data_IF_853510501871
#
_entry.id   IF_853510501871
#
_cell.length_a   1.000
_cell.length_b   1.000
_cell.length_c   1.000
_cell.angle_alpha   90.00
_cell.angle_beta   90.00
_cell.angle_gamma   90.00
#
_symmetry.space_group_name_H-M   'P 1'
#
loop_
_entity.id
_entity.type
_entity.pdbx_description
1 polymer ?
#
# COMPACT_ATOMS: atom_id res chain seq x y z
N UNK A 1 -3.42 -12.36 7.14
CA UNK A 1 -2.44 -12.08 7.46
C UNK A 1 -1.78 -11.45 6.15
N UNK A 2 -0.77 -10.05 5.79
CA UNK A 2 0.19 -10.28 4.66
C UNK A 2 0.99 -10.83 4.82
N UNK A 3 1.86 -11.63 3.79
CA UNK A 3 3.23 -11.75 3.41
C UNK A 3 4.01 -10.91 2.87
N UNK A 4 5.35 -10.72 3.35
CA UNK A 4 6.05 -9.89 2.68
C UNK A 4 6.49 -10.51 1.36
N UNK A 5 6.48 -9.76 0.63
CA UNK A 5 7.09 -9.96 -0.75
C UNK A 5 8.11 -9.36 -1.24
N UNK A 6 9.39 -9.61 -2.67
CA UNK A 6 9.97 -8.56 -2.78
C UNK A 6 9.43 -8.67 -4.44
N UNK A 7 9.11 -7.26 -4.64
CA UNK A 7 8.68 -7.47 -6.33
C UNK A 7 9.93 -8.17 -7.19
N UNK A 8 11.04 -8.17 -7.52
CA UNK A 8 12.39 -8.65 -7.78
C UNK A 8 11.95 -10.24 -7.80
N UNK A 9 11.98 -10.68 -6.79
CA UNK A 9 12.19 -12.42 -6.51
C UNK A 9 11.06 -12.75 -7.29
N UNK A 10 9.65 -11.79 -7.06
CA UNK A 10 8.53 -12.57 -7.42
C UNK A 10 7.58 -11.57 -8.22
N UNK A 11 7.84 -11.83 -9.00
CA UNK A 11 7.65 -10.34 -10.34
C UNK A 11 5.74 -10.80 -10.64
N UNK A 12 5.40 -12.22 -10.89
CA UNK A 12 4.21 -12.74 -10.85
C UNK A 12 3.26 -12.67 -9.83
N UNK A 13 3.54 -12.23 -8.59
CA UNK A 13 2.76 -11.91 -7.61
C UNK A 13 1.70 -11.14 -7.60
N UNK A 14 0.76 -11.38 -7.77
CA UNK A 14 -1.01 -10.71 -8.01
C UNK A 14 -1.15 -10.13 -6.57
N UNK A 15 -0.74 -8.91 -6.53
CA UNK A 15 -1.61 -7.83 -4.91
C UNK A 15 -3.31 -7.87 -5.63
N UNK A 16 -3.90 -8.65 -6.19
CA UNK A 16 -5.57 -8.41 -6.87
C UNK A 16 -5.94 -10.11 -5.60
N UNK A 17 -4.90 -10.74 -5.52
CA UNK A 17 -5.24 -12.03 -5.13
C UNK A 17 -4.58 -12.62 -4.21
N UNK A 18 -3.40 -11.72 -3.71
CA UNK A 18 -2.98 -12.28 -2.46
C UNK A 18 -2.84 -10.44 -1.77
N UNK A 19 -2.73 -10.61 -0.45
CA UNK A 19 -2.30 -9.66 0.63
C UNK A 19 -0.98 -9.58 0.69
N UNK A 20 -0.28 -9.01 0.12
CA UNK A 20 1.37 -8.47 -0.10
C UNK A 20 2.23 -7.83 0.84
N UNK A 21 3.03 -7.46 1.58
CA UNK A 21 3.40 -6.63 1.87
C UNK A 21 5.08 -6.28 1.28
N UNK A 22 5.22 -5.20 0.98
CA UNK A 22 6.21 -4.85 -0.01
C UNK A 22 7.41 -4.92 1.20
N UNK A 23 8.28 -6.19 0.60
CA UNK A 23 9.81 -5.81 1.88
C UNK A 23 10.75 -6.30 0.38
N UNK A 24 11.57 -5.14 -0.41
CA UNK A 24 13.03 -5.36 -1.13
C UNK A 24 14.00 -6.54 -0.31
N UNK A 25 14.51 -7.32 -1.29
CA UNK A 25 15.45 -8.23 -0.54
C UNK A 25 16.77 -7.02 -1.01
N UNK A 26 18.03 -7.37 -0.64
CA UNK A 26 19.62 -6.56 -0.88
C UNK A 26 19.46 -6.68 -1.94
N UNK A 27 19.40 -7.64 -2.73
CA UNK A 27 19.95 -7.81 -4.74
C UNK A 27 18.89 -6.76 -5.31
N UNK A 28 17.42 -6.25 -4.99
CA UNK A 28 16.47 -6.13 -5.79
C UNK A 28 15.98 -4.54 -5.08
N UNK A 29 16.28 -4.13 -4.08
CA UNK A 29 16.70 -3.04 -3.59
C UNK A 29 16.57 -1.74 -4.36
N UNK A 30 15.69 -0.81 -5.15
CA UNK A 30 15.88 0.32 -6.04
C UNK A 30 16.90 1.15 -5.40
N UNK A 31 17.58 1.68 -6.43
CA UNK A 31 18.25 2.76 -6.05
C UNK A 31 17.81 3.91 -5.44
N UNK A 32 18.22 4.59 -4.43
CA UNK A 32 17.84 5.47 -3.68
C UNK A 32 18.68 6.71 -3.82
N UNK A 33 18.14 7.85 -3.63
CA UNK A 33 18.66 9.12 -3.79
C UNK A 33 18.92 9.83 -5.03
N UNK A 34 17.97 9.52 -6.68
CA UNK A 34 18.26 9.71 -7.58
C UNK A 34 17.69 10.79 -7.99
N UNK A 35 17.10 11.59 -8.94
CA UNK A 35 16.69 12.59 -9.37
C UNK A 35 15.18 12.57 -9.17
N UNK A 36 14.56 12.13 -9.40
CA UNK A 36 13.14 11.75 -8.72
C UNK A 36 12.75 11.40 -7.34
N UNK A 37 14.14 11.32 -6.43
CA UNK A 37 13.76 11.32 -4.98
C UNK A 37 13.90 12.44 -4.49
N UNK A 38 14.85 13.76 -5.32
CA UNK A 38 14.97 14.82 -5.12
C UNK A 38 13.69 15.96 -5.40
N UNK A 39 12.89 15.10 -5.85
CA UNK A 39 11.54 15.87 -6.53
C UNK A 39 10.11 15.99 -5.56
N UNK A 40 10.44 14.99 -4.99
CA UNK A 40 9.29 14.64 -4.16
C UNK A 40 9.35 15.25 -2.37
N UNK A 41 8.96 16.30 -2.33
CA UNK A 41 8.94 16.55 -0.74
C UNK A 41 7.72 16.18 -0.19
N UNK A 42 7.91 15.55 1.13
CA UNK A 42 6.94 14.99 1.69
C UNK A 42 6.89 16.29 2.99
N UNK A 43 5.44 16.92 2.53
CA UNK A 43 5.01 17.73 3.66
C UNK A 43 4.68 17.59 4.92
N UNK A 44 4.40 16.39 4.75
CA UNK A 44 4.46 15.70 6.06
C UNK A 44 4.74 14.23 6.38
N UNK A 45 5.37 13.81 7.43
CA UNK A 45 6.07 12.04 7.64
C UNK A 45 4.35 11.08 7.88
N UNK A 46 3.39 10.96 6.73
CA UNK A 46 2.46 10.22 7.16
C UNK A 46 3.00 8.70 8.03
N UNK A 47 2.95 9.32 9.59
CA UNK A 47 3.08 8.59 10.61
C UNK A 47 1.53 8.14 10.82
N UNK A 48 1.35 7.02 10.19
CA UNK A 48 0.00 5.60 10.39
C UNK A 48 -0.98 6.27 9.73
N UNK A 49 -1.04 4.36 9.10
CA UNK A 49 -2.63 3.87 8.58
C UNK A 49 -3.01 4.47 9.44
N UNK A 50 -3.58 5.93 9.21
CA UNK A 50 -5.00 6.62 9.59
C UNK A 50 -5.96 5.86 8.69
N UNK A 51 -6.03 4.49 8.61
CA UNK A 51 -7.24 3.69 7.87
C UNK A 51 -8.25 4.97 8.37
N UNK A 52 -8.68 5.56 6.83
CA UNK A 52 -9.92 6.36 6.54
C UNK A 52 -10.39 5.95 7.36
N UNK A 53 -11.20 6.72 8.43
CA UNK A 53 -11.99 6.01 9.87
C UNK A 53 -13.33 5.53 8.98
N UNK A 54 -13.53 3.89 8.77
CA UNK A 54 -14.46 3.66 7.99
C UNK A 54 -16.19 4.23 7.90
N UNK A 55 -16.16 5.18 8.57
CA UNK A 55 -18.01 5.76 8.36
C UNK A 55 -18.21 6.06 6.77
N UNK A 56 -17.17 6.62 6.17
CA UNK A 56 -16.98 6.40 4.27
C UNK A 56 -17.82 5.35 4.17
N UNK A 57 -16.96 4.51 4.04
CA UNK A 57 -17.10 2.78 3.96
C UNK A 57 -18.40 2.35 4.00
N UNK A 58 -19.05 2.54 5.44
CA UNK A 58 -20.24 2.15 5.94
C UNK A 58 -21.07 2.51 5.56
N UNK A 59 -21.45 4.37 5.65
CA UNK A 59 -22.51 5.13 4.50
C UNK A 59 -23.22 4.61 3.12
N UNK A 60 -21.60 3.92 2.44
CA UNK A 60 -21.47 3.19 1.62
C UNK A 60 -22.39 1.69 1.43
N UNK A 61 -21.59 0.94 2.49
CA UNK A 61 -22.44 -0.52 2.38
C UNK A 61 -23.89 -0.68 3.15
N UNK A 62 -24.36 0.88 3.96
CA UNK A 62 -25.87 0.85 4.26
C UNK A 62 -26.84 1.10 3.19
N UNK A 63 -26.22 1.97 2.21
CA UNK A 63 -26.83 2.47 0.99
C UNK A 63 -27.12 0.95 0.06
N UNK A 64 -25.88 0.43 -0.16
CA UNK A 64 -25.58 -0.61 -1.09
C UNK A 64 -26.44 -2.50 -0.28
N UNK A 65 -26.25 -2.32 0.20
CA UNK A 65 -27.27 -3.75 1.63
C UNK A 65 -27.78 -3.64 1.55
N UNK A 66 -29.03 -2.10 1.50
CA UNK A 66 -30.50 -2.06 1.51
C UNK A 66 -31.08 -2.14 3.02
N UNK A 67 -30.13 -1.83 4.10
CA UNK A 67 -30.85 -2.13 5.40
C UNK A 67 -31.29 -1.17 5.64
N UNK A 68 -32.57 -0.54 5.55
CA UNK A 68 -33.49 0.29 5.61
C UNK A 68 -34.24 -0.18 7.21
#
# INVERSE_FOLDING_TARGET
MARAYCPGCEPDADPSLEILDVRWCESHSPARDGADDEVVTASAYLSGSAEAGGDDNRRWCDILHGRR
#
